data_IF_215275926317
#
_entry.id   IF_215275926317
#
_cell.length_a   1.000
_cell.length_b   1.000
_cell.length_c   1.000
_cell.angle_alpha   90.00
_cell.angle_beta   90.00
_cell.angle_gamma   90.00
#
_symmetry.space_group_name_H-M   'P 1'
#
loop_
_entity.id
_entity.type
_entity.pdbx_description
1 polymer ?
#
# COMPACT_ATOMS: atom_id res chain seq x y z
N UNK A 1 -66.19 3.67 -16.82
CA UNK A 1 -67.05 3.01 -17.92
C UNK A 1 -66.42 1.90 -18.14
N UNK A 2 -66.04 1.08 -17.97
CA UNK A 2 -66.42 -0.03 -18.74
C UNK A 2 -66.15 -0.41 -19.78
N UNK A 3 -65.09 -1.84 -19.68
CA UNK A 3 -65.25 -2.98 -20.28
C UNK A 3 -66.09 -3.52 -21.88
N UNK A 4 -65.13 -4.41 -21.75
CA UNK A 4 -65.14 -5.86 -22.83
C UNK A 4 -65.93 -5.79 -24.49
N UNK A 5 -65.50 -6.08 -25.07
CA UNK A 5 -65.14 -7.98 -25.36
C UNK A 5 -65.32 -7.66 -26.97
N UNK A 6 -64.13 -8.51 -27.65
CA UNK A 6 -64.78 -9.52 -28.62
C UNK A 6 -63.54 -9.95 -29.46
N UNK A 7 -63.41 -10.60 -29.12
CA UNK A 7 -63.11 -12.37 -30.00
C UNK A 7 -62.72 -12.21 -31.62
N UNK A 8 -61.89 -12.81 -32.20
CA UNK A 8 -61.75 -13.91 -33.09
C UNK A 8 -61.94 -13.99 -34.76
N UNK A 9 -60.35 -13.93 -34.77
CA UNK A 9 -60.50 -15.29 -36.09
C UNK A 9 -58.94 -15.61 -36.68
N UNK A 10 -58.60 -17.00 -36.75
CA UNK A 10 -57.71 -17.40 -37.29
C UNK A 10 -56.94 -17.37 -38.67
N UNK A 11 -55.45 -17.14 -39.06
CA UNK A 11 -54.86 -17.47 -39.91
C UNK A 11 -53.75 -17.85 -39.82
N UNK A 12 -53.63 -19.57 -39.93
CA UNK A 12 -52.09 -19.95 -40.17
C UNK A 12 -51.15 -19.88 -41.43
N UNK A 13 -50.34 -19.02 -41.05
CA UNK A 13 -49.49 -19.66 -41.68
C UNK A 13 -47.78 -19.83 -41.12
N UNK A 14 -47.65 -20.63 -40.90
CA UNK A 14 -46.20 -21.66 -40.92
C UNK A 14 -44.83 -20.78 -41.82
N UNK A 15 -44.30 -19.32 -40.70
CA UNK A 15 -42.82 -19.70 -41.44
C UNK A 15 -41.32 -20.25 -40.30
N UNK A 16 -40.90 -20.91 -40.73
CA UNK A 16 -39.84 -22.01 -40.41
C UNK A 16 -38.75 -20.60 -40.02
N UNK A 17 -38.65 -20.24 -38.88
CA UNK A 17 -36.96 -19.45 -38.65
C UNK A 17 -36.48 -20.81 -38.04
N UNK A 18 -35.83 -20.91 -38.99
CA UNK A 18 -33.96 -21.59 -38.27
C UNK A 18 -33.36 -20.75 -37.29
N UNK A 19 -33.01 -20.81 -36.13
CA UNK A 19 -32.56 -20.30 -35.22
C UNK A 19 -31.02 -21.18 -35.20
N UNK A 20 -30.31 -19.86 -36.07
CA UNK A 20 -28.77 -20.32 -36.52
C UNK A 20 -28.30 -20.10 -34.59
N UNK A 21 -28.50 -20.95 -34.00
CA UNK A 21 -27.69 -21.11 -32.82
C UNK A 21 -25.94 -20.47 -32.80
N UNK A 22 -25.63 -19.37 -32.67
CA UNK A 22 -24.34 -18.52 -32.39
C UNK A 22 -23.70 -18.97 -31.20
N UNK A 23 -22.46 -20.30 -31.56
CA UNK A 23 -21.39 -20.51 -31.41
C UNK A 23 -20.69 -20.01 -30.90
N UNK A 24 -20.84 -19.08 -29.93
CA UNK A 24 -19.64 -17.72 -29.12
C UNK A 24 -19.20 -19.32 -28.74
N UNK A 25 -17.89 -19.37 -29.26
CA UNK A 25 -16.84 -19.92 -28.09
C UNK A 25 -16.86 -19.17 -26.82
N UNK A 26 -16.51 -20.30 -25.68
CA UNK A 26 -16.08 -19.53 -24.44
C UNK A 26 -14.99 -18.32 -24.72
N UNK A 27 -15.53 -17.21 -24.23
CA UNK A 27 -14.04 -16.44 -24.30
C UNK A 27 -13.46 -16.73 -23.10
N UNK A 28 -12.42 -16.84 -23.17
CA UNK A 28 -10.93 -17.86 -22.16
C UNK A 28 -10.45 -16.54 -21.60
N UNK A 29 -11.34 -16.28 -20.67
CA UNK A 29 -10.59 -15.78 -19.87
C UNK A 29 -9.46 -15.90 -18.84
N UNK A 30 -8.48 -15.03 -19.75
CA UNK A 30 -6.84 -15.24 -19.50
C UNK A 30 -6.88 -13.59 -18.32
N UNK A 31 -7.02 -14.10 -17.41
CA UNK A 31 -7.14 -13.12 -15.94
C UNK A 31 -6.06 -13.29 -15.86
N UNK A 32 -5.37 -11.81 -16.45
CA UNK A 32 -3.91 -11.64 -16.46
C UNK A 32 -3.89 -11.32 -14.61
N UNK A 33 -3.17 -11.90 -13.77
CA UNK A 33 -3.14 -12.25 -12.53
C UNK A 33 -2.83 -10.98 -12.16
N UNK A 34 -2.86 -10.64 -11.08
CA UNK A 34 -3.72 -9.31 -10.35
C UNK A 34 -2.35 -8.74 -9.80
N UNK A 35 -1.81 -7.54 -10.53
CA UNK A 35 -0.60 -6.72 -9.42
C UNK A 35 -1.05 -6.81 -8.23
N UNK A 36 -0.23 -7.35 -7.30
CA UNK A 36 0.10 -7.47 -5.65
C UNK A 36 -0.94 -8.31 -5.55
N UNK A 37 -1.24 -9.70 -5.91
CA UNK A 37 -2.03 -10.69 -5.12
C UNK A 37 -2.55 -10.93 -3.72
N UNK A 38 -1.43 -10.55 -3.79
CA UNK A 38 -0.96 -10.34 -1.70
C UNK A 38 -0.72 -8.98 -1.66
N UNK A 39 -0.82 -9.06 -0.06
CA UNK A 39 -0.42 -7.37 0.45
C UNK A 39 0.73 -7.52 0.00
N UNK A 40 1.29 -5.99 -0.69
CA UNK A 40 2.72 -5.74 -0.58
C UNK A 40 3.78 -6.04 0.74
N UNK A 41 4.58 -6.18 0.37
CA UNK A 41 5.75 -6.18 1.28
C UNK A 41 7.15 -5.56 1.10
N UNK A 42 7.68 -5.04 1.40
CA UNK A 42 8.56 -4.42 1.12
C UNK A 42 9.29 -3.37 1.95
N UNK A 43 10.15 -2.41 1.46
CA UNK A 43 10.97 -1.52 2.29
C UNK A 43 10.65 0.10 1.60
N UNK A 44 10.57 0.83 2.55
CA UNK A 44 10.97 2.65 1.91
C UNK A 44 11.85 3.56 2.65
N UNK A 45 12.39 4.37 2.25
CA UNK A 45 13.43 5.31 2.29
C UNK A 45 13.12 6.44 3.60
N UNK A 46 11.44 6.47 3.37
CA UNK A 46 11.31 7.29 4.51
C UNK A 46 11.99 8.07 5.43
N UNK A 47 11.34 7.00 5.96
CA UNK A 47 11.34 6.90 7.90
C UNK A 47 12.98 6.87 8.20
N UNK A 48 13.46 6.53 7.71
CA UNK A 48 15.05 6.45 7.76
C UNK A 48 15.93 7.35 7.33
N UNK A 49 15.92 7.97 6.05
CA UNK A 49 16.50 9.01 5.90
C UNK A 49 15.62 10.18 5.34
N UNK A 50 14.56 10.18 5.40
CA UNK A 50 13.78 11.42 5.12
C UNK A 50 13.68 11.64 3.39
N UNK A 51 13.98 13.14 3.10
CA UNK A 51 14.34 13.89 1.78
C UNK A 51 15.87 13.50 1.49
N UNK A 52 16.76 12.67 2.26
CA UNK A 52 18.67 12.99 1.74
C UNK A 52 18.67 11.49 1.31
N UNK A 53 18.11 10.27 1.19
CA UNK A 53 18.67 9.02 0.94
C UNK A 53 19.72 9.87 -0.60
N UNK A 54 20.97 8.70 -0.75
CA UNK A 54 21.92 8.70 -1.69
C UNK A 54 22.16 7.55 -2.93
N UNK A 55 22.65 7.34 -4.00
CA UNK A 55 22.75 6.23 -4.16
C UNK A 55 23.10 4.98 -3.31
N UNK A 56 24.19 5.56 -2.83
CA UNK A 56 25.26 4.76 -2.22
C UNK A 56 24.30 4.18 -0.85
N UNK A 57 23.62 4.82 -0.26
CA UNK A 57 22.53 4.34 1.15
C UNK A 57 21.84 3.47 -0.03
N UNK A 58 20.91 3.78 -0.94
CA UNK A 58 20.08 2.87 -1.62
C UNK A 58 20.35 1.39 -1.70
N UNK A 59 21.55 1.54 -2.03
CA UNK A 59 22.23 0.10 -2.78
C UNK A 59 22.61 -0.87 -1.68
N UNK A 60 23.69 0.15 -0.53
CA UNK A 60 23.25 -0.82 0.26
C UNK A 60 22.26 -1.40 0.99
N UNK A 61 21.11 -0.45 1.24
CA UNK A 61 19.79 -1.08 2.13
C UNK A 61 18.99 -2.32 1.24
N UNK A 62 19.31 -1.98 0.10
CA UNK A 62 18.89 -3.12 -1.21
C UNK A 62 19.48 -3.93 -1.20
N UNK A 63 20.59 -4.54 -0.71
CA UNK A 63 21.27 -5.75 -0.56
C UNK A 63 21.30 -6.54 0.51
N UNK A 64 20.65 -6.05 1.81
CA UNK A 64 20.97 -6.57 2.77
C UNK A 64 19.35 -6.59 3.02
N UNK A 65 18.13 -6.10 2.70
CA UNK A 65 17.21 -6.42 2.13
C UNK A 65 16.81 -7.80 1.35
N UNK A 66 17.81 -7.68 0.21
CA UNK A 66 17.84 -9.25 -0.54
C UNK A 66 18.29 -10.29 0.02
N UNK A 67 19.45 -9.83 1.19
CA UNK A 67 19.91 -11.24 1.82
C UNK A 67 18.94 -11.37 3.19
N UNK A 68 18.53 -10.70 4.06
CA UNK A 68 17.70 -11.03 5.11
C UNK A 68 16.57 -10.82 5.11
N UNK A 69 15.62 -9.88 4.41
CA UNK A 69 13.96 -9.97 4.12
C UNK A 69 13.35 -10.63 2.95
N UNK A 70 13.93 -10.78 1.34
CA UNK A 70 13.54 -11.19 0.36
C UNK A 70 13.19 -12.41 0.51
N UNK A 71 14.24 -13.54 1.29
CA UNK A 71 13.61 -15.13 1.88
C UNK A 71 12.08 -14.95 2.32
N UNK A 72 11.98 -13.93 2.84
CA UNK A 72 10.37 -13.81 3.59
C UNK A 72 8.80 -13.73 2.53
N UNK A 73 9.53 -12.73 1.41
CA UNK A 73 8.77 -12.74 0.54
C UNK A 73 8.75 -11.04 0.53
N UNK A 74 9.45 -9.86 1.41
CA UNK A 74 9.82 -8.43 0.98
C UNK A 74 10.49 -8.38 -0.43
N UNK A 75 9.72 -7.98 -1.59
CA UNK A 75 10.44 -7.92 -2.65
C UNK A 75 10.04 -6.55 -3.40
N UNK A 76 9.18 -5.45 -2.74
CA UNK A 76 9.27 -3.81 -3.36
C UNK A 76 10.99 -3.06 -2.02
N UNK A 77 11.28 -2.63 -2.86
CA UNK A 77 12.61 -1.51 -2.50
C UNK A 77 12.41 -0.12 -3.22
N UNK A 78 11.95 0.89 -2.56
CA UNK A 78 11.75 2.12 -2.85
C UNK A 78 12.01 3.22 -2.36
N UNK A 79 12.60 4.21 -3.49
CA UNK A 79 13.01 5.31 -2.82
C UNK A 79 12.25 6.57 -2.66
N UNK A 80 12.16 7.26 -1.66
CA UNK A 80 10.84 7.85 -1.21
C UNK A 80 11.39 9.24 -1.37
N UNK A 81 10.79 10.59 -1.44
CA UNK A 81 10.56 11.85 -1.65
C UNK A 81 11.96 12.40 -1.18
N UNK A 82 12.91 12.93 -1.47
CA UNK A 82 12.97 13.89 -2.65
C UNK A 82 14.48 13.63 -3.23
N UNK A 83 13.88 12.85 -4.15
CA UNK A 83 15.57 12.46 -5.10
C UNK A 83 15.80 13.07 -6.21
N UNK A 84 14.92 14.12 -6.39
CA UNK A 84 15.04 14.94 -7.69
C UNK A 84 15.52 16.19 -7.15
N UNK A 85 15.68 16.29 -6.04
CA UNK A 85 16.37 17.82 -4.69
C UNK A 85 17.74 17.38 -4.84
N UNK A 86 18.56 18.46 -5.06
CA UNK A 86 20.06 18.33 -4.72
C UNK A 86 20.27 19.06 -3.71
N UNK A 87 19.61 19.81 -2.82
CA UNK A 87 19.98 20.68 -1.97
C UNK A 87 19.14 20.22 -0.61
N UNK A 88 18.09 18.66 -0.67
CA UNK A 88 17.32 17.94 -0.16
C UNK A 88 18.20 18.18 1.87
N UNK A 89 17.37 17.95 2.80
CA UNK A 89 17.93 18.33 3.79
C UNK A 89 17.66 17.25 5.53
N UNK A 90 16.11 16.80 5.24
CA UNK A 90 15.87 16.06 5.94
C UNK A 90 14.58 16.15 5.52
N UNK A 91 13.22 16.03 6.35
CA UNK A 91 12.39 16.35 7.35
C UNK A 91 11.35 17.67 6.68
N UNK A 92 12.64 18.48 6.56
CA UNK A 92 12.34 19.82 6.34
C UNK A 92 12.42 20.10 4.48
N UNK A 93 11.47 21.17 4.13
CA UNK A 93 11.19 21.17 2.64
C UNK A 93 12.25 22.26 2.37
N UNK A 94 12.65 22.58 1.00
CA UNK A 94 13.50 24.05 0.87
C UNK A 94 11.72 24.68 0.30
N UNK A 95 12.26 26.11 0.87
CA UNK A 95 10.75 26.57 0.12
C UNK A 95 10.46 27.36 -0.87
N UNK A 96 12.03 27.26 -1.42
CA UNK A 96 12.27 27.28 -3.25
C UNK A 96 12.95 26.54 -3.45
N UNK A 97 12.50 24.90 -3.96
CA UNK A 97 12.67 23.94 -4.34
C UNK A 97 13.36 23.85 -5.69
N UNK A 98 14.44 23.54 -6.23
CA UNK A 98 14.92 23.48 -7.47
C UNK A 98 14.96 22.23 -7.97
N UNK A 99 14.13 21.43 -8.58
CA UNK A 99 14.43 19.70 -8.88
C UNK A 99 14.74 19.88 -9.89
N UNK A 100 15.84 18.73 -10.46
CA UNK A 100 16.51 18.48 -11.34
C UNK A 100 14.97 17.95 -11.97
N UNK A 101 15.41 18.42 -13.42
CA UNK A 101 13.93 17.46 -14.42
C UNK A 101 14.57 17.84 -16.19
N UNK A 102 13.71 17.25 -16.77
CA UNK A 102 14.16 17.69 -18.04
C UNK A 102 13.20 19.17 -18.66
N UNK A 103 13.57 19.10 -20.23
CA UNK A 103 13.08 19.71 -20.95
C UNK A 103 11.87 20.17 -20.93
N UNK A 104 10.88 19.06 -20.31
CA UNK A 104 9.61 18.70 -20.83
C UNK A 104 8.94 18.82 -19.25
N UNK A 105 9.65 19.37 -18.19
CA UNK A 105 9.18 19.14 -16.95
C UNK A 105 9.33 17.98 -15.81
N UNK A 106 9.64 16.82 -16.47
CA UNK A 106 9.37 15.69 -15.62
C UNK A 106 10.78 15.58 -14.74
N UNK A 107 10.85 14.58 -13.82
CA UNK A 107 11.50 14.90 -12.30
C UNK A 107 12.44 13.94 -13.03
N UNK A 108 13.97 14.16 -12.48
CA UNK A 108 15.40 13.59 -12.66
C UNK A 108 15.93 13.07 -11.73
N UNK A 109 16.83 12.14 -11.10
CA UNK A 109 17.40 12.07 -9.97
C UNK A 109 18.27 13.50 -9.77
N UNK A 110 18.47 13.54 -8.51
CA UNK A 110 19.55 14.48 -8.59
C UNK A 110 21.14 14.06 -8.57
N UNK A 111 22.03 14.39 -9.86
CA UNK A 111 23.64 13.89 -10.16
C UNK A 111 24.16 14.01 -8.95
N UNK A 112 24.03 14.84 -7.63
CA UNK A 112 25.09 14.71 -7.24
C UNK A 112 24.75 14.18 -5.64
N UNK A 113 23.09 13.42 -5.90
CA UNK A 113 22.74 12.14 -4.74
C UNK A 113 23.02 10.43 -5.64
N UNK A 114 22.54 10.95 -6.74
CA UNK A 114 22.49 10.01 -7.62
C UNK A 114 23.23 9.77 -9.15
N UNK A 115 24.89 9.54 -9.09
CA UNK A 115 25.72 9.94 -9.91
C UNK A 115 25.19 8.77 -10.69
N UNK A 116 25.22 7.61 -11.10
CA UNK A 116 24.55 6.69 -12.15
C UNK A 116 23.15 7.22 -13.02
N UNK A 117 22.67 8.30 -12.44
CA UNK A 117 21.57 8.84 -13.32
C UNK A 117 22.00 9.83 -14.32
N UNK A 118 23.75 10.41 -14.49
CA UNK A 118 23.50 11.08 -15.51
C UNK A 118 23.50 10.93 -16.57
N UNK A 119 23.47 11.67 -18.22
CA UNK A 119 23.68 11.46 -19.38
C UNK A 119 22.56 10.88 -19.70
N UNK A 120 21.06 11.49 -19.34
CA UNK A 120 20.03 10.61 -19.42
C UNK A 120 19.67 9.05 -18.68
N UNK A 121 20.56 8.33 -18.10
CA UNK A 121 20.54 6.96 -17.64
C UNK A 121 18.92 7.33 -16.64
N UNK A 122 18.86 7.99 -16.00
CA UNK A 122 17.62 8.70 -14.77
C UNK A 122 18.13 7.13 -14.03
N UNK A 123 17.14 6.81 -13.42
CA UNK A 123 17.19 5.71 -12.37
C UNK A 123 17.37 4.12 -13.06
N UNK A 124 17.76 4.03 -14.41
CA UNK A 124 17.91 2.53 -14.73
C UNK A 124 19.17 1.97 -14.13
N UNK A 125 19.82 2.52 -14.25
CA UNK A 125 21.18 2.02 -13.82
C UNK A 125 20.95 1.27 -12.35
N UNK A 126 20.41 2.33 -11.31
CA UNK A 126 19.95 1.92 -9.59
C UNK A 126 19.03 0.44 -9.75
N UNK A 127 17.72 0.56 -10.59
CA UNK A 127 16.96 -0.20 -11.07
C UNK A 127 17.51 -1.44 -11.68
N UNK A 128 18.12 -1.74 -12.60
CA UNK A 128 19.16 -3.03 -13.12
C UNK A 128 20.22 -3.57 -11.78
N UNK A 129 20.28 -2.63 -10.67
CA UNK A 129 21.41 -3.50 -9.59
C UNK A 129 19.90 -3.88 -8.51
N UNK A 130 18.70 -3.09 -8.29
CA UNK A 130 17.91 -3.23 -7.86
C UNK A 130 17.30 -4.73 -8.49
N UNK A 131 17.00 -5.07 -9.82
CA UNK A 131 16.38 -6.08 -10.10
C UNK A 131 17.84 -7.42 -10.23
N UNK A 132 19.14 -7.15 -10.56
CA UNK A 132 19.89 -7.91 -10.49
C UNK A 132 19.82 -9.20 -8.58
N UNK A 133 19.17 -8.28 -7.81
CA UNK A 133 19.01 -8.63 -6.52
C UNK A 133 18.01 -9.40 -6.41
N UNK A 134 17.05 -9.46 -7.36
CA UNK A 134 15.52 -10.04 -7.18
C UNK A 134 14.76 -9.38 -6.99
N UNK A 135 14.80 -8.04 -6.83
CA UNK A 135 14.12 -7.17 -5.93
C UNK A 135 12.83 -6.24 -6.85
N UNK A 136 11.97 -5.63 -6.87
CA UNK A 136 11.21 -5.03 -7.91
C UNK A 136 11.21 -3.52 -7.18
N UNK A 137 11.70 -2.59 -8.02
CA UNK A 137 12.21 -1.25 -7.49
C UNK A 137 10.71 -0.05 -8.04
N UNK A 138 10.78 0.75 -7.18
CA UNK A 138 9.86 1.52 -6.58
C UNK A 138 10.49 2.86 -6.09
N UNK A 139 9.56 3.77 -6.88
CA UNK A 139 9.70 5.43 -6.55
C UNK A 139 8.02 6.18 -6.27
N UNK A 140 9.18 7.44 -5.74
CA UNK A 140 7.85 8.34 -4.89
C UNK A 140 7.37 9.49 -6.23
N UNK A 141 6.58 9.27 -6.10
CA UNK A 141 6.23 10.99 -7.04
C UNK A 141 4.82 11.83 -5.89
N UNK A 142 5.25 13.56 -6.32
CA UNK A 142 3.71 14.29 -6.32
C UNK A 142 3.25 13.94 -6.87
N UNK A 143 1.97 14.47 -6.93
CA UNK A 143 1.03 14.71 -7.32
C UNK A 143 1.41 16.27 -8.14
N UNK A 144 0.89 15.86 -9.77
CA UNK A 144 0.82 17.46 -9.69
C UNK A 144 1.89 17.57 -11.63
N UNK A 145 2.37 19.13 -11.51
CA UNK A 145 3.27 19.17 -12.57
C UNK A 145 4.16 20.19 -11.26
N UNK A 146 5.80 20.15 -11.27
CA UNK A 146 6.81 21.21 -10.57
C UNK A 146 6.63 22.35 -11.37
N UNK A 147 6.69 23.23 -10.09
CA UNK A 147 6.04 24.68 -10.28
C UNK A 147 6.79 25.40 -10.96
N UNK A 148 8.36 24.71 -11.31
CA UNK A 148 9.21 25.54 -12.11
C UNK A 148 9.28 25.29 -13.45
N UNK A 149 8.81 23.91 -13.82
CA UNK A 149 8.16 23.67 -14.91
C UNK A 149 7.40 24.90 -15.67
N UNK A 150 6.25 25.20 -14.63
CA UNK A 150 5.29 26.21 -14.96
C UNK A 150 5.60 27.61 -15.10
N UNK A 151 6.61 28.32 -14.19
CA UNK A 151 7.21 28.85 -14.24
C UNK A 151 8.28 29.78 -15.69
N UNK A 152 8.91 28.37 -15.99
CA UNK A 152 9.67 28.43 -17.34
C UNK A 152 9.01 28.22 -18.72
N UNK A 153 7.34 27.50 -18.47
CA UNK A 153 6.88 27.64 -19.29
C UNK A 153 6.95 25.87 -20.29
N UNK A 154 7.42 25.31 -19.86
CA UNK A 154 8.23 24.52 -20.77
C UNK A 154 7.17 23.43 -21.22
N UNK A 155 7.50 22.95 -22.45
CA UNK A 155 6.74 21.96 -23.50
C UNK A 155 6.32 20.54 -22.94
N UNK A 156 5.04 20.18 -22.93
CA UNK A 156 4.75 19.05 -22.89
C UNK A 156 5.13 18.05 -23.92
N UNK A 157 5.92 16.97 -23.29
CA UNK A 157 6.00 15.92 -24.52
C UNK A 157 4.97 15.56 -25.32
N UNK A 158 4.88 15.22 -26.72
CA UNK A 158 4.01 14.82 -27.48
C UNK A 158 3.38 15.68 -27.77
N UNK A 159 2.96 16.89 -27.54
CA UNK A 159 1.99 17.48 -28.06
C UNK A 159 2.16 19.17 -28.20
N UNK A 160 1.50 20.01 -28.89
CA UNK A 160 1.65 21.41 -28.96
C UNK A 160 1.58 22.14 -27.61
N UNK A 161 1.12 21.58 -26.15
CA UNK A 161 0.71 22.20 -25.14
C UNK A 161 1.96 22.85 -24.21
N UNK A 162 2.15 23.35 -23.42
CA UNK A 162 2.86 23.77 -22.43
C UNK A 162 2.60 23.87 -20.78
N UNK A 163 3.25 23.90 -19.89
CA UNK A 163 3.16 23.62 -18.86
C UNK A 163 1.75 24.74 -17.98
N UNK A 164 2.23 26.04 -18.72
CA UNK A 164 0.73 26.52 -18.52
C UNK A 164 -0.33 26.51 -18.56
N UNK A 165 -0.23 25.74 -19.32
CA UNK A 165 -1.91 25.32 -20.15
C UNK A 165 -2.87 24.30 -19.44
N UNK A 166 -2.17 23.88 -18.82
CA UNK A 166 -2.43 22.60 -18.08
C UNK A 166 -2.30 22.60 -16.45
N UNK A 167 -1.37 23.73 -16.12
CA UNK A 167 -1.16 23.66 -14.07
C UNK A 167 -2.19 24.11 -13.56
N UNK A 168 -3.03 23.71 -12.82
CA UNK A 168 -3.73 24.48 -11.65
C UNK A 168 -3.02 24.82 -10.48
N UNK A 169 -2.66 26.14 -10.54
CA UNK A 169 -1.70 27.11 -9.59
C UNK A 169 -2.07 27.10 -8.24
N UNK A 170 -3.76 27.37 -8.35
CA UNK A 170 -4.55 27.02 -7.15
C UNK A 170 -4.60 26.31 -6.37
N UNK A 171 -4.23 24.42 -6.81
CA UNK A 171 -3.94 23.65 -6.04
C UNK A 171 -2.25 23.15 -6.16
N UNK A 172 -2.43 23.45 -4.41
CA UNK A 172 -1.36 23.44 -3.81
C UNK A 172 -1.24 22.48 -2.83
N UNK A 173 0.06 22.03 -2.63
CA UNK A 173 0.26 21.17 -1.58
C UNK A 173 0.93 21.86 -0.54
N UNK A 174 -0.19 22.01 0.77
CA UNK A 174 0.17 22.57 1.81
C UNK A 174 1.31 22.30 2.92
N UNK A 175 2.18 21.22 2.59
CA UNK A 175 3.69 20.43 3.00
C UNK A 175 4.44 20.84 2.72
N UNK A 176 4.53 20.94 0.85
CA UNK A 176 5.33 20.68 0.02
C UNK A 176 5.23 21.86 -1.18
N UNK A 177 6.00 22.55 -1.21
CA UNK A 177 6.05 23.54 -2.53
C UNK A 177 6.16 23.50 -3.88
N UNK A 178 7.00 21.53 -4.40
CA UNK A 178 7.38 21.59 -5.18
C UNK A 178 6.78 21.86 -6.26
N UNK A 179 5.53 21.12 -6.29
CA UNK A 179 4.44 20.75 -7.13
C UNK A 179 3.06 22.10 -7.31
N UNK A 180 2.90 22.17 -8.32
CA UNK A 180 1.11 22.34 -8.72
C UNK A 180 0.33 21.64 -9.38
N UNK A 181 -1.13 21.32 -9.06
CA UNK A 181 -1.50 20.28 -9.23
C UNK A 181 -1.85 20.36 -10.96
N UNK A 182 -2.61 19.40 -11.93
CA UNK A 182 -2.66 19.10 -13.29
C UNK A 182 -4.40 19.20 -13.42
N UNK A 183 -4.45 20.46 -13.81
CA UNK A 183 -6.30 20.54 -14.72
C UNK A 183 -6.58 19.38 -15.55
N UNK A 184 -7.19 18.34 -15.30
CA UNK A 184 -7.46 17.30 -16.04
C UNK A 184 -8.34 17.35 -16.86
N UNK A 185 -9.56 18.74 -16.83
CA UNK A 185 -10.11 19.09 -18.11
C UNK A 185 -9.51 19.58 -19.34
N UNK A 186 -8.44 20.22 -19.11
CA UNK A 186 -7.16 20.85 -20.19
C UNK A 186 -6.63 19.65 -21.09
N UNK A 187 -6.79 20.33 -22.04
CA UNK A 187 -5.89 18.90 -23.64
C UNK A 187 -4.64 19.28 -23.19
N UNK A 188 -4.04 18.20 -23.45
CA UNK A 188 -2.11 18.02 -23.27
C UNK A 188 -2.18 17.72 -21.57
N UNK A 189 -3.03 17.55 -20.46
CA UNK A 189 -3.16 17.26 -19.31
C UNK A 189 -2.84 15.71 -18.70
N UNK A 190 -3.48 14.86 -19.60
CA UNK A 190 -3.54 13.36 -19.95
C UNK A 190 -2.09 13.23 -20.60
N UNK A 191 -1.92 13.71 -21.55
CA UNK A 191 -0.49 13.91 -22.56
C UNK A 191 1.00 13.37 -21.38
N UNK A 192 1.09 14.67 -20.19
CA UNK A 192 1.57 15.05 -19.21
C UNK A 192 2.24 13.53 -18.58
N UNK A 193 0.82 13.28 -17.58
CA UNK A 193 1.08 12.23 -16.94
C UNK A 193 1.91 10.86 -17.68
N UNK A 194 1.06 10.52 -19.25
CA UNK A 194 1.44 9.89 -20.04
C UNK A 194 2.72 9.74 -20.11
N UNK A 195 3.24 10.72 -20.39
CA UNK A 195 5.06 11.29 -20.84
C UNK A 195 5.63 10.95 -19.11
N UNK A 196 5.43 11.23 -17.52
CA UNK A 196 6.25 10.90 -17.27
C UNK A 196 6.12 9.38 -16.49
N UNK A 197 4.68 8.70 -16.90
CA UNK A 197 4.99 7.24 -16.97
C UNK A 197 5.42 6.40 -17.46
N UNK A 198 5.34 7.21 -18.79
CA UNK A 198 6.71 6.37 -19.99
C UNK A 198 7.98 6.12 -19.58
N UNK A 199 8.13 7.73 -18.94
CA UNK A 199 9.70 7.93 -18.42
C UNK A 199 10.19 6.71 -17.58
N UNK A 200 9.13 6.57 -16.39
CA UNK A 200 9.16 6.00 -15.47
C UNK A 200 9.44 4.16 -16.37
N UNK A 201 8.90 3.70 -16.80
CA UNK A 201 8.69 2.64 -17.53
C UNK A 201 10.03 2.29 -18.66
N UNK A 202 10.48 3.48 -19.06
CA UNK A 202 11.89 3.60 -19.19
C UNK A 202 13.18 3.24 -18.42
N UNK A 203 12.66 3.52 -17.24
CA UNK A 203 13.67 3.12 -16.34
C UNK A 203 13.44 1.27 -15.30
N UNK A 204 12.35 1.00 -15.95
CA UNK A 204 11.97 -0.24 -15.25
C UNK A 204 11.45 -0.05 -14.26
N UNK A 205 10.69 0.76 -13.68
CA UNK A 205 10.21 1.07 -12.03
C UNK A 205 8.69 -0.10 -12.09
N UNK A 206 8.74 -0.60 -11.30
CA UNK A 206 7.82 -1.68 -11.01
C UNK A 206 6.18 -0.90 -9.94
N UNK A 207 7.02 0.09 -8.93
CA UNK A 207 5.91 0.67 -8.16
C UNK A 207 6.08 2.16 -7.87
N UNK A 208 4.84 2.70 -8.11
CA UNK A 208 4.87 4.19 -7.38
C UNK A 208 4.28 4.77 -6.48
N UNK A 209 4.93 5.05 -5.77
CA UNK A 209 4.50 5.94 -4.60
C UNK A 209 3.89 7.37 -4.87
N UNK A 210 2.65 7.54 -5.10
CA UNK A 210 2.38 8.81 -5.46
C UNK A 210 1.36 9.67 -4.58
N UNK A 211 2.04 10.66 -3.76
CA UNK A 211 1.89 11.35 -2.87
C UNK A 211 0.67 12.58 -2.91
N UNK A 212 0.23 13.13 -1.68
CA UNK A 212 -0.35 14.57 -1.99
C UNK A 212 -1.51 14.14 -2.61
N UNK A 213 -2.76 12.70 -2.65
CA UNK A 213 -3.61 12.19 -3.30
C UNK A 213 -5.35 12.20 -2.57
N UNK A 214 -5.06 12.25 -0.91
CA UNK A 214 -6.21 12.02 -0.35
C UNK A 214 -6.81 13.27 -0.11
N UNK A 215 -6.14 14.83 0.11
CA UNK A 215 -6.83 15.39 0.25
C UNK A 215 -6.42 16.97 -0.51
N UNK A 216 -8.03 17.51 -1.09
CA UNK A 216 -8.67 17.38 -1.07
C UNK A 216 -9.08 16.15 -1.96
N UNK A 217 -9.91 15.47 -1.59
CA UNK A 217 -9.96 14.22 -2.37
C UNK A 217 -10.61 13.93 -3.93
N UNK A 218 -12.19 14.98 -3.37
CA UNK A 218 -12.72 14.94 -4.91
C UNK A 218 -12.06 16.14 -6.05
N UNK A 219 -10.88 16.73 -5.78
CA UNK A 219 -10.46 17.52 -6.38
C UNK A 219 -8.84 16.88 -7.06
N UNK A 220 -8.54 15.84 -6.28
CA UNK A 220 -7.41 15.16 -7.11
C UNK A 220 -8.06 13.54 -7.46
N UNK A 221 -9.57 13.58 -7.63
CA UNK A 221 -9.72 12.15 -7.94
C UNK A 221 -9.06 12.29 -9.41
N UNK A 222 -9.23 13.12 -10.47
CA UNK A 222 -9.07 13.19 -11.27
C UNK A 222 -7.49 12.45 -12.21
N UNK A 223 -6.73 13.25 -11.21
CA UNK A 223 -5.65 12.92 -11.62
C UNK A 223 -4.88 11.47 -10.70
N UNK A 224 -5.89 11.01 -9.99
CA UNK A 224 -5.80 9.86 -9.58
C UNK A 224 -5.56 9.01 -10.99
N UNK A 225 -6.85 9.03 -11.14
CA UNK A 225 -7.38 8.41 -12.80
C UNK A 225 -6.56 8.46 -13.64
N UNK A 226 -5.83 9.95 -13.98
CA UNK A 226 -5.03 10.12 -14.77
C UNK A 226 -3.89 8.88 -14.86
N UNK A 227 -3.24 9.45 -13.42
CA UNK A 227 -1.99 8.22 -12.94
C UNK A 227 -2.25 7.18 -13.59
N UNK A 228 -3.67 6.17 -13.02
CA UNK A 228 -4.03 4.94 -13.85
C UNK A 228 -3.39 4.56 -15.15
N UNK A 229 -4.61 5.57 -15.79
CA UNK A 229 -4.58 5.65 -17.32
C UNK A 229 -3.41 5.87 -18.06
N UNK A 230 -2.16 6.36 -17.53
CA UNK A 230 -0.61 6.43 -17.77
C UNK A 230 0.01 5.34 -17.30
N UNK A 231 -0.02 4.66 -16.11
CA UNK A 231 0.47 3.19 -16.00
C UNK A 231 0.17 2.20 -17.39
N UNK A 232 -1.18 2.18 -17.27
CA UNK A 232 -1.56 1.44 -19.07
C UNK A 232 -0.99 1.74 -19.96
N UNK A 233 -1.54 3.13 -20.00
CA UNK A 233 -0.74 3.48 -21.59
C UNK A 233 1.04 3.10 -21.63
N UNK A 234 1.59 3.63 -20.59
CA UNK A 234 3.24 2.94 -20.57
C UNK A 234 3.51 1.25 -20.92
N UNK A 235 2.43 0.69 -20.81
CA UNK A 235 2.82 -1.13 -21.48
C UNK A 235 3.35 -1.68 -20.17
N UNK A 236 3.76 -0.86 -19.33
CA UNK A 236 4.98 -1.84 -17.93
C UNK A 236 3.84 -1.81 -17.05
N UNK A 237 3.63 -2.73 -16.08
CA UNK A 237 2.80 -3.20 -14.95
C UNK A 237 3.76 -2.41 -13.60
N UNK A 238 2.98 -1.40 -13.24
CA UNK A 238 2.99 -0.52 -12.40
C UNK A 238 2.28 -1.00 -11.09
N UNK A 239 2.67 -1.32 -9.79
CA UNK A 239 1.87 -1.05 -8.61
C UNK A 239 1.92 0.66 -8.34
N UNK A 240 0.76 0.99 -8.10
CA UNK A 240 -0.16 2.19 -7.20
C UNK A 240 -0.27 2.51 -6.43
N UNK A 241 0.72 3.46 -5.46
CA UNK A 241 0.15 3.61 -4.05
C UNK A 241 -0.12 4.71 -3.71
N UNK A 242 -1.33 5.24 -3.54
CA UNK A 242 -1.60 6.06 -2.97
C UNK A 242 -1.54 7.02 -1.41
N UNK A 243 -0.99 8.27 -1.61
CA UNK A 243 -0.45 8.73 -0.05
C UNK A 243 -0.13 10.24 -0.15
N UNK A 244 0.48 11.07 0.94
CA UNK A 244 -0.30 10.84 2.08
C UNK A 244 -1.65 10.89 2.68
N UNK A 245 -2.06 10.87 3.49
CA UNK A 245 -3.11 11.69 3.97
C UNK A 245 -4.47 10.05 4.14
N UNK A 246 -5.06 10.60 5.39
CA UNK A 246 -6.12 8.96 5.50
C UNK A 246 -7.37 9.69 4.72
N UNK A 247 -7.41 8.83 3.27
CA UNK A 247 -8.10 8.37 2.09
C UNK A 247 -9.90 8.62 2.89
N UNK A 248 -10.69 9.59 2.11
CA UNK A 248 -12.30 9.50 2.85
C UNK A 248 -12.51 8.29 2.52
N UNK A 249 -13.24 7.44 3.20
CA UNK A 249 -14.06 6.43 3.23
C UNK A 249 -14.72 6.32 2.38
N UNK A 250 -15.65 7.31 2.37
CA UNK A 250 -16.71 7.37 1.01
C UNK A 250 -16.16 7.06 -0.27
N UNK A 251 -14.64 7.84 -0.51
CA UNK A 251 -14.31 7.23 -2.03
C UNK A 251 -13.38 5.62 -1.79
N UNK A 252 -13.70 4.84 -1.25
CA UNK A 252 -13.69 3.15 -0.81
C UNK A 252 -13.17 2.83 -2.36
N UNK A 253 -15.08 2.89 -3.21
CA UNK A 253 -14.97 1.87 -4.48
C UNK A 253 -14.01 3.20 -5.53
N UNK A 254 -14.35 4.24 -5.42
CA UNK A 254 -13.40 4.97 -6.33
C UNK A 254 -11.37 4.48 -5.96
N UNK A 255 -11.03 4.65 -5.21
CA UNK A 255 -9.42 4.59 -4.49
C UNK A 255 -9.42 2.99 -5.25
N UNK A 256 -10.49 1.67 -4.71
CA UNK A 256 -10.02 0.77 -5.20
C UNK A 256 -10.49 0.38 -7.05
N UNK A 257 -11.13 0.62 -7.59
CA UNK A 257 -10.45 0.90 -8.97
C UNK A 257 -9.54 1.53 -9.72
N UNK A 258 -8.41 2.50 -8.97
CA UNK A 258 -7.52 2.82 -9.46
C UNK A 258 -6.72 2.66 -9.06
N UNK A 259 -6.07 2.26 -7.53
CA UNK A 259 -5.07 1.90 -6.79
C UNK A 259 -4.88 0.28 -6.44
N UNK A 260 -3.61 -0.24 -6.51
CA UNK A 260 -3.29 -1.38 -5.63
C UNK A 260 -3.25 -1.49 -4.39
N UNK A 261 -2.55 -0.55 -3.36
CA UNK A 261 -3.01 0.54 -2.37
C UNK A 261 -2.61 1.69 -1.89
N UNK A 262 -3.90 1.99 -0.76
CA UNK A 262 -3.93 3.50 -0.37
C UNK A 262 -3.69 3.83 0.83
N UNK A 263 -3.33 5.00 1.57
CA UNK A 263 -3.24 4.96 3.03
C UNK A 263 -4.92 5.59 3.44
N UNK A 264 -5.00 4.56 4.50
CA UNK A 264 -6.19 4.79 5.29
C UNK A 264 -5.68 6.11 6.46
N UNK A 265 -4.87 6.74 7.03
CA UNK A 265 -4.24 7.08 7.61
C UNK A 265 -3.47 8.57 7.25
N UNK A 266 -2.72 9.23 7.83
CA UNK A 266 -1.34 10.13 7.63
C UNK A 266 -0.50 9.86 8.07
N UNK A 267 0.57 10.39 8.03
CA UNK A 267 1.73 9.35 8.28
C UNK A 267 1.87 8.90 9.73
N UNK A 268 2.24 7.47 10.05
CA UNK A 268 2.09 7.06 11.12
C UNK A 268 3.57 6.55 11.63
N UNK A 269 3.92 7.15 12.96
CA UNK A 269 4.57 7.05 13.71
C UNK A 269 4.72 5.89 14.85
N UNK A 270 6.38 5.86 15.32
CA UNK A 270 6.16 4.95 16.61
C UNK A 270 5.65 5.79 17.91
N UNK A 271 4.06 6.03 18.22
CA UNK A 271 3.99 6.34 18.82
C UNK A 271 2.42 5.34 19.41
N UNK A 272 2.35 5.32 20.16
CA UNK A 272 0.96 4.48 20.85
C UNK A 272 -0.34 4.87 20.41
N UNK A 273 -0.77 6.18 20.61
CA UNK A 273 -2.13 6.90 20.03
C UNK A 273 -2.36 6.63 19.01
N UNK A 274 -1.00 6.71 17.89
CA UNK A 274 -1.33 6.40 16.73
C UNK A 274 -1.60 4.88 16.26
N UNK A 275 -1.08 4.18 16.83
CA UNK A 275 -0.92 2.68 16.97
C UNK A 275 -2.62 2.05 17.05
N UNK A 276 -3.11 2.49 18.40
CA UNK A 276 -4.26 2.33 18.35
C UNK A 276 -6.00 2.93 17.86
N UNK A 277 -5.31 4.13 16.80
CA UNK A 277 -6.30 4.52 16.08
C UNK A 277 -6.29 3.86 15.14
N UNK A 278 -5.01 3.38 14.74
CA UNK A 278 -5.43 2.11 13.74
C UNK A 278 -5.97 0.85 13.70
N UNK A 279 -6.60 0.48 14.25
CA UNK A 279 -7.43 -0.74 14.78
C UNK A 279 -8.50 -0.40 14.47
N UNK A 280 -9.67 1.05 14.47
CA UNK A 280 -10.66 1.24 13.96
C UNK A 280 -10.15 1.79 12.77
N UNK A 281 -9.14 2.07 12.22
CA UNK A 281 -9.33 2.78 10.49
C UNK A 281 -9.19 1.80 9.92
N UNK A 282 -8.50 0.35 10.24
CA UNK A 282 -8.24 -1.08 9.52
C UNK A 282 -9.51 -1.94 10.04
N UNK A 283 -10.39 -1.57 10.70
CA UNK A 283 -11.66 -2.07 10.64
C UNK A 283 -12.50 -1.33 9.78
N UNK A 284 -12.79 -0.24 9.64
CA UNK A 284 -13.71 0.36 8.59
C UNK A 284 -13.58 -0.06 7.42
N UNK A 285 -12.33 0.18 7.09
CA UNK A 285 -11.66 -0.24 5.24
C UNK A 285 -11.77 -2.02 5.44
N UNK A 286 -11.93 -2.75 5.99
CA UNK A 286 -11.86 -4.13 6.15
C UNK A 286 -12.65 -4.51 4.93
N UNK A 287 -13.61 -3.99 4.72
CA UNK A 287 -15.13 -4.26 3.45
C UNK A 287 -14.08 -4.17 1.89
N UNK A 288 -13.39 -2.93 2.38
CA UNK A 288 -12.46 -2.60 0.58
C UNK A 288 -11.62 -3.28 0.06
N UNK A 289 -10.85 -4.38 1.16
CA UNK A 289 -10.01 -5.09 0.80
C UNK A 289 -10.17 -6.74 0.30
N UNK A 290 -9.03 -6.65 -1.15
CA UNK A 290 -8.98 -8.14 -1.52
C UNK A 290 -8.44 -7.93 -2.10
N UNK A 291 -7.51 -9.29 -3.13
CA UNK A 291 -6.59 -9.36 -3.77
C UNK A 291 -6.54 -8.37 -4.61
N UNK A 292 -5.29 -7.74 -4.92
CA UNK A 292 -4.96 -6.85 -5.92
C UNK A 292 -5.57 -4.81 -5.33
N UNK A 293 -6.22 -5.43 -4.24
CA UNK A 293 -6.36 -4.17 -3.46
C UNK A 293 -6.23 -4.37 -2.05
N UNK A 294 -5.24 -3.23 -1.31
CA UNK A 294 -4.89 -2.96 -0.17
C UNK A 294 -5.02 -1.89 0.67
N UNK A 295 -5.44 -1.74 1.28
CA UNK A 295 -5.86 -0.51 2.38
C UNK A 295 -4.73 -0.77 3.14
N UNK A 296 -3.43 0.54 3.16
CA UNK A 296 -2.48 0.59 3.99
C UNK A 296 -2.77 1.33 5.19
N UNK A 297 -2.15 0.84 6.31
CA UNK A 297 -2.11 1.84 7.61
C UNK A 297 -0.69 2.05 7.65
N UNK A 298 0.25 2.45 6.47
CA UNK A 298 1.35 2.57 6.87
C UNK A 298 2.86 2.05 7.11
N UNK A 299 3.60 2.40 6.76
CA UNK A 299 4.76 2.01 6.87
C UNK A 299 5.33 1.58 8.37
N UNK A 300 5.95 0.65 8.80
CA UNK A 300 6.32 0.08 9.97
C UNK A 300 7.90 0.98 10.60
N UNK A 301 7.71 1.60 11.82
CA UNK A 301 8.72 2.29 11.74
C UNK A 301 9.48 1.57 12.95
N UNK A 302 9.91 0.36 12.56
CA UNK A 302 10.82 -0.37 13.18
C UNK A 302 12.26 0.20 13.20
N UNK A 303 13.00 -0.26 13.75
CA UNK A 303 14.62 -0.36 14.18
C UNK A 303 15.39 1.52 14.03
N UNK A 304 16.18 1.55 13.58
CA UNK A 304 16.32 2.79 13.07
C UNK A 304 16.16 3.62 12.46
N UNK A 305 15.97 5.20 12.51
CA UNK A 305 14.97 5.95 12.15
C UNK A 305 15.35 7.22 12.01
N UNK A 306 14.78 8.03 11.52
CA UNK A 306 15.58 9.59 11.88
C UNK A 306 17.21 9.88 11.39
N UNK A 307 17.31 9.70 10.22
CA UNK A 307 18.87 10.06 9.57
C UNK A 307 19.53 9.21 10.38
N UNK A 308 19.22 8.02 11.69
CA UNK A 308 19.89 7.38 12.08
C UNK A 308 20.36 7.96 13.53
N UNK A 309 19.46 8.90 13.89
CA UNK A 309 18.84 9.80 15.47
C UNK A 309 18.75 8.86 16.19
N UNK A 310 17.94 8.33 16.17
CA UNK A 310 16.81 7.14 17.27
C UNK A 310 16.55 5.52 16.94
N UNK A 311 16.21 4.75 17.91
CA UNK A 311 15.80 3.74 17.46
C UNK A 311 13.78 3.85 17.31
N UNK A 312 13.42 2.82 17.58
CA UNK A 312 11.95 2.65 17.54
C UNK A 312 11.79 3.49 18.62
N UNK A 313 11.12 3.72 18.83
CA UNK A 313 10.22 4.34 20.49
C UNK A 313 9.20 3.42 20.98
N UNK A 314 8.58 2.33 20.15
CA UNK A 314 7.60 1.61 20.62
C UNK A 314 8.66 0.32 21.74
N UNK A 315 7.75 -0.28 22.65
CA UNK A 315 8.58 -1.36 23.45
C UNK A 315 8.08 -2.55 22.57
N UNK A 316 8.60 -3.35 23.20
CA UNK A 316 9.01 -4.72 22.44
C UNK A 316 7.43 -5.30 22.45
N UNK A 317 6.34 -5.33 23.53
CA UNK A 317 4.97 -5.73 23.07
C UNK A 317 4.23 -4.21 22.40
N UNK A 318 4.75 -3.37 22.05
CA UNK A 318 3.84 -2.90 21.02
C UNK A 318 3.96 -2.48 19.56
N UNK A 319 5.72 -3.09 19.21
CA UNK A 319 5.95 -3.58 18.37
C UNK A 319 5.64 -4.82 18.05
N UNK A 320 5.55 -5.81 18.94
CA UNK A 320 4.89 -7.08 18.22
C UNK A 320 3.09 -6.89 18.02
N UNK A 321 2.35 -6.12 18.78
CA UNK A 321 1.57 -5.15 18.78
C UNK A 321 0.99 -4.64 17.24
N UNK A 322 1.87 -3.95 16.88
CA UNK A 322 2.27 -3.81 15.20
C UNK A 322 2.00 -4.33 14.50
N UNK A 323 3.23 -5.40 14.55
CA UNK A 323 3.28 -6.63 13.49
C UNK A 323 2.18 -7.53 13.69
N UNK A 324 0.96 -7.92 14.52
CA UNK A 324 0.11 -8.40 14.66
C UNK A 324 -1.34 -7.94 14.17
N UNK A 325 -1.28 -6.82 14.47
CA UNK A 325 -2.36 -5.50 13.66
C UNK A 325 -1.83 -5.98 12.11
N UNK A 326 -1.20 -5.49 11.78
CA UNK A 326 -0.76 -5.13 10.34
C UNK A 326 -0.73 -6.62 9.67
N UNK A 327 -0.81 -7.86 10.77
CA UNK A 327 -0.67 -9.74 9.54
C UNK A 327 -1.89 -9.65 9.24
N UNK A 328 -3.08 -9.63 11.16
CA UNK A 328 -4.30 -9.44 10.76
C UNK A 328 -5.02 -8.80 10.30
N UNK A 329 -4.69 -7.98 9.92
CA UNK A 329 -5.88 -6.95 9.11
C UNK A 329 -5.22 -7.27 7.37
N UNK A 330 -4.26 -7.76 7.12
CA UNK A 330 -3.79 -7.58 6.24
C UNK A 330 -3.16 -6.56 5.34
N UNK A 331 -3.12 -5.79 6.26
CA UNK A 331 -2.20 -4.37 6.02
C UNK A 331 -0.48 -4.55 5.28
N UNK A 332 -0.62 -3.74 4.15
CA UNK A 332 1.15 -4.48 3.35
C UNK A 332 2.12 -3.93 4.20
N UNK A 333 3.29 -4.34 4.85
CA UNK A 333 4.36 -4.85 5.31
C UNK A 333 5.42 -3.72 5.10
N UNK A 334 5.48 -2.78 4.79
CA UNK A 334 6.67 -1.38 4.07
C UNK A 334 7.89 -1.51 5.17
N UNK A 335 8.63 -1.73 5.40
CA UNK A 335 9.73 -1.78 6.32
C UNK A 335 10.34 -0.21 6.32
N UNK A 336 10.35 0.64 7.39
CA UNK A 336 10.85 1.82 7.43
C UNK A 336 12.19 2.43 7.79
N UNK A 337 12.87 1.26 8.71
CA UNK A 337 14.07 1.79 9.27
C UNK A 337 14.89 1.33 8.12
N UNK A 338 16.40 1.60 8.83
CA UNK A 338 18.05 1.68 7.68
C UNK A 338 17.60 0.04 8.00
N UNK A 339 18.00 -0.30 7.29
CA UNK A 339 18.66 -1.66 7.02
C UNK A 339 20.30 -2.15 7.45
N UNK A 340 20.82 -1.06 7.07
CA UNK A 340 22.17 -0.93 7.57
C UNK A 340 22.45 -1.00 8.86
N UNK A 341 20.93 -0.88 9.93
CA UNK A 341 21.79 -1.05 11.62
C UNK A 341 20.29 -2.17 11.85
N UNK A 342 19.72 -3.33 11.21
CA UNK A 342 19.17 -4.20 11.75
C UNK A 342 19.29 -4.82 12.64
N UNK A 343 18.60 -4.55 13.51
CA UNK A 343 19.17 -5.61 14.91
C UNK A 343 18.19 -6.97 15.04
N UNK A 344 18.55 -7.94 15.41
CA UNK A 344 18.39 -9.13 16.19
C UNK A 344 16.89 -9.48 16.01
N UNK A 345 16.25 -8.59 16.98
CA UNK A 345 14.72 -8.35 17.55
C UNK A 345 13.82 -8.00 16.63
N UNK A 346 14.45 -6.71 15.99
CA UNK A 346 13.76 -6.11 14.74
C UNK A 346 13.81 -7.27 13.49
N UNK A 347 14.64 -8.14 13.04
CA UNK A 347 15.00 -9.14 12.15
C UNK A 347 13.47 -10.34 12.28
N UNK A 348 13.80 -10.75 14.00
CA UNK A 348 12.63 -11.71 13.96
C UNK A 348 11.24 -11.39 13.84
N UNK A 349 11.04 -10.40 14.39
CA UNK A 349 9.50 -9.72 14.14
C UNK A 349 9.20 -9.86 12.34
N UNK A 350 10.48 -8.99 11.48
CA UNK A 350 9.46 -9.30 10.18
C UNK A 350 10.04 -10.60 9.79
N UNK A 351 10.75 -11.35 10.33
CA UNK A 351 10.98 -12.73 9.69
C UNK A 351 10.20 -13.91 10.13
N UNK A 352 8.89 -13.86 11.31
CA UNK A 352 8.10 -14.97 11.81
C UNK A 352 7.56 -15.51 10.26
N UNK A 353 7.67 -16.80 9.90
CA UNK A 353 6.63 -17.05 9.07
C UNK A 353 5.66 -17.54 9.66
N UNK A 354 5.07 -17.75 10.36
CA UNK A 354 3.46 -18.22 11.10
C UNK A 354 2.90 -16.86 11.20
N UNK A 355 3.48 -15.85 11.20
CA UNK A 355 3.23 -14.43 11.64
C UNK A 355 2.51 -13.89 9.64
N UNK A 356 3.79 -14.02 9.13
CA UNK A 356 3.80 -13.25 7.70
C UNK A 356 2.69 -14.09 6.75
N UNK A 357 2.33 -15.34 7.19
CA UNK A 357 1.36 -16.65 6.64
C UNK A 357 0.17 -16.12 6.96
N UNK A 358 -0.31 -15.35 8.39
CA UNK A 358 -1.54 -14.58 8.55
C UNK A 358 -2.12 -13.45 7.98
N UNK A 359 -0.77 -12.45 7.16
CA UNK A 359 -0.99 -11.77 6.35
C UNK A 359 -1.25 -12.15 5.09
N UNK A 360 -0.03 -12.89 4.32
CA UNK A 360 -0.03 -13.48 3.06
C UNK A 360 -1.03 -14.32 2.29
N UNK A 361 -1.16 -15.29 3.60
CA UNK A 361 -2.16 -16.46 3.25
C UNK A 361 -3.42 -16.85 4.24
N UNK A 362 -4.18 -15.86 4.46
CA UNK A 362 -5.33 -15.53 5.10
C UNK A 362 -6.62 -14.99 4.89
N UNK A 363 -8.03 -15.48 4.84
CA UNK A 363 -9.17 -15.34 4.69
C UNK A 363 -10.12 -14.62 5.42
N UNK A 364 -11.11 -14.15 5.18
CA UNK A 364 -12.02 -13.88 5.59
C UNK A 364 -11.59 -12.81 6.79
N UNK A 365 -10.55 -12.11 7.39
CA UNK A 365 -10.18 -11.29 8.31
C UNK A 365 -10.71 -10.36 8.84
N UNK A 366 -11.63 -10.20 9.92
CA UNK A 366 -12.17 -9.25 10.65
C UNK A 366 -12.37 -9.11 11.95
N UNK A 367 -12.66 -8.03 12.44
CA UNK A 367 -12.56 -7.51 14.00
C UNK A 367 -13.52 -8.69 14.71
N UNK A 368 -13.64 -9.32 15.82
CA UNK A 368 -15.02 -10.29 16.08
C UNK A 368 -15.35 -9.83 17.36
N UNK A 369 -14.91 -9.17 18.54
CA UNK A 369 -15.34 -8.28 19.91
C UNK A 369 -14.21 -7.53 20.10
N UNK A 370 -15.00 -6.61 21.33
CA UNK A 370 -14.17 -5.83 22.19
C UNK A 370 -14.52 -6.48 23.24
N UNK A 371 -13.65 -6.94 24.36
CA UNK A 371 -14.07 -7.72 25.29
C UNK A 371 -12.92 -6.80 26.57
N UNK A 372 -13.73 -6.01 27.58
CA UNK A 372 -12.87 -5.65 28.31
C UNK A 372 -11.61 -4.57 27.94
N UNK A 373 -12.18 -4.10 26.68
CA UNK A 373 -10.81 -3.12 26.04
C UNK A 373 -9.67 -4.28 25.53
N UNK A 374 -10.19 -5.43 25.44
CA UNK A 374 -9.54 -6.63 24.27
C UNK A 374 -9.97 -6.22 23.46
N UNK A 375 -9.29 -6.06 21.92
CA UNK A 375 -9.75 -6.35 20.91
C UNK A 375 -9.26 -7.44 20.56
N UNK A 376 -10.19 -8.22 19.73
CA UNK A 376 -10.17 -9.22 19.18
C UNK A 376 -10.03 -9.41 17.41
N UNK A 377 -9.20 -9.80 16.71
CA UNK A 377 -9.56 -9.92 15.95
C UNK A 377 -9.53 -11.96 15.34
N UNK A 378 -10.17 -12.33 14.26
CA UNK A 378 -10.33 -13.72 13.93
C UNK A 378 -10.13 -13.33 12.03
N UNK A 379 -9.19 -14.76 11.48
CA UNK A 379 -9.30 -14.83 10.02
C UNK A 379 -9.64 -16.24 10.22
N UNK A 380 -9.32 -16.62 8.59
CA UNK A 380 -9.13 -18.03 8.08
C UNK A 380 -7.89 -18.78 7.89
N UNK A 381 -6.97 -19.63 7.73
CA UNK A 381 -6.03 -19.85 7.27
C UNK A 381 -7.01 -20.25 5.21
N UNK A 382 -5.82 -19.95 4.62
CA UNK A 382 -6.40 -19.90 2.86
C UNK A 382 -6.63 -21.49 2.35
N UNK A 383 -5.98 -22.19 3.09
CA UNK A 383 -5.51 -23.51 3.10
C UNK A 383 -5.83 -24.25 4.52
N UNK A 384 -6.42 -25.50 4.66
CA UNK A 384 -6.59 -26.06 5.97
C UNK A 384 -8.01 -25.46 6.53
N UNK A 385 -8.53 -25.77 7.52
CA UNK A 385 -9.03 -25.74 8.53
C UNK A 385 -8.52 -24.49 9.74
N UNK A 386 -7.99 -24.27 9.79
CA UNK A 386 -6.82 -23.59 10.50
C UNK A 386 -7.67 -22.20 10.73
N UNK A 387 -8.14 -21.45 12.31
CA UNK A 387 -8.61 -20.40 12.43
C UNK A 387 -7.43 -19.58 13.03
N UNK A 388 -7.35 -17.95 13.08
CA UNK A 388 -6.61 -17.34 12.91
C UNK A 388 -7.46 -16.09 14.64
N UNK A 389 -6.50 -16.40 15.88
CA UNK A 389 -6.93 -15.22 16.90
C UNK A 389 -6.03 -14.32 17.21
N UNK A 390 -6.50 -13.08 16.67
CA UNK A 390 -5.69 -11.84 17.42
C UNK A 390 -5.83 -11.66 18.58
N UNK A 391 -5.52 -11.25 19.80
CA UNK A 391 -6.07 -10.95 21.13
C UNK A 391 -4.92 -9.18 21.46
N UNK A 392 -5.84 -8.46 21.93
CA UNK A 392 -5.10 -7.18 22.07
C UNK A 392 -5.38 -6.17 22.65
N UNK A 393 -4.05 -6.22 23.98
CA UNK A 393 -5.06 -5.04 25.31
C UNK A 393 -5.16 -3.94 24.57
N UNK A 394 -6.18 -3.15 24.42
CA UNK A 394 -5.84 -1.44 23.91
C UNK A 394 -5.89 -0.59 25.03
N UNK A 395 -5.87 -0.73 26.50
CA UNK A 395 -6.15 -0.20 27.67
C UNK A 395 -5.03 0.45 27.76
N UNK A 396 -5.60 2.05 28.02
CA UNK A 396 -4.72 3.39 28.02
C UNK A 396 -3.96 3.14 29.74
N UNK A 397 -4.69 1.83 30.10
CA UNK A 397 -4.19 1.72 31.84
C UNK A 397 -2.86 0.55 31.78
N UNK A 398 -1.75 1.11 32.60
CA UNK A 398 -0.60 0.01 32.65
C UNK A 398 -1.19 -1.14 33.84
N UNK A 399 -2.13 -1.59 33.30
CA UNK A 399 -2.59 -3.29 34.02
C UNK A 399 -2.87 -4.12 32.92
N UNK A 400 -2.82 -5.78 33.09
CA UNK A 400 -2.75 -6.62 32.62
C UNK A 400 -4.18 -7.47 32.08
N UNK A 401 -4.62 -7.28 31.35
CA UNK A 401 -6.11 -7.77 31.03
C UNK A 401 -5.95 -9.35 31.50
N UNK A 402 -7.22 -9.92 31.54
CA UNK A 402 -7.54 -11.17 31.37
C UNK A 402 -8.75 -11.19 30.33
N UNK A 403 -8.63 -12.31 29.56
CA UNK A 403 -9.73 -12.03 28.36
C UNK A 403 -9.94 -13.87 28.13
N UNK A 404 -11.03 -13.89 27.70
CA UNK A 404 -11.88 -15.19 27.88
C UNK A 404 -12.72 -15.04 25.99
N UNK A 405 -12.08 -15.80 25.69
CA UNK A 405 -12.53 -15.73 24.00
C UNK A 405 -13.47 -17.02 23.73
N UNK A 406 -14.54 -17.14 23.54
CA UNK A 406 -15.68 -18.13 23.33
C UNK A 406 -15.39 -18.87 21.96
N UNK A 407 -14.66 -20.20 21.79
CA UNK A 407 -14.71 -20.97 20.88
C UNK A 407 -16.04 -21.17 19.97
N UNK A 408 -17.48 -20.77 20.65
CA UNK A 408 -18.59 -20.34 20.00
C UNK A 408 -18.43 -19.53 18.62
N UNK A 409 -17.92 -18.82 18.76
CA UNK A 409 -17.86 -17.76 17.94
C UNK A 409 -17.61 -18.02 16.62
N UNK A 410 -16.35 -18.49 16.61
CA UNK A 410 -15.77 -19.50 15.81
C UNK A 410 -16.43 -20.66 14.75
N UNK A 411 -17.59 -20.97 15.34
CA UNK A 411 -18.00 -22.31 15.23
C UNK A 411 -17.32 -23.49 15.72
N UNK A 412 -16.36 -23.30 16.84
CA UNK A 412 -15.52 -24.60 16.90
C UNK A 412 -15.96 -25.14 18.59
N UNK A 413 -15.64 -26.04 19.13
CA UNK A 413 -15.99 -26.92 20.11
C UNK A 413 -14.99 -27.05 20.96
N UNK A 414 -13.36 -27.33 20.51
CA UNK A 414 -12.09 -27.84 20.65
C UNK A 414 -11.16 -27.69 19.81
N UNK A 415 -10.20 -27.31 19.97
CA UNK A 415 -8.73 -26.96 19.42
C UNK A 415 -7.76 -27.04 19.94
N UNK A 416 -6.98 -27.76 19.25
CA UNK A 416 -5.32 -27.27 19.14
C UNK A 416 -4.82 -26.20 19.53
N UNK A 417 -4.42 -25.35 20.11
CA UNK A 417 -3.85 -23.94 20.07
C UNK A 417 -1.91 -23.92 19.61
N UNK A 418 -1.98 -23.00 18.53
CA UNK A 418 -0.62 -22.88 18.63
C UNK A 418 -0.13 -21.36 19.13
N UNK A 419 0.80 -21.17 19.36
CA UNK A 419 1.09 -19.58 19.43
C UNK A 419 2.28 -19.43 18.51
N UNK A 420 1.69 -18.39 17.77
CA UNK A 420 2.34 -18.16 16.16
C UNK A 420 3.48 -17.23 16.49
N UNK A 421 4.05 -16.30 17.47
CA UNK A 421 4.89 -15.24 18.09
C UNK A 421 6.00 -16.64 18.93
N UNK A 422 5.70 -17.22 19.64
CA UNK A 422 6.43 -18.14 20.13
C UNK A 422 7.12 -19.28 19.65
N UNK A 423 6.12 -19.94 18.16
CA UNK A 423 5.85 -20.87 17.34
C UNK A 423 6.07 -22.10 17.61
N UNK A 424 4.97 -21.90 19.54
CA UNK A 424 4.79 -23.34 20.16
C UNK A 424 3.58 -23.52 20.37
N UNK A 425 3.39 -25.46 20.60
CA UNK A 425 2.14 -25.39 20.89
C UNK A 425 2.01 -25.76 22.07
N UNK A 426 0.65 -24.71 22.48
CA UNK A 426 -0.20 -25.15 23.97
C UNK A 426 -0.90 -25.59 24.28
N UNK A 427 -1.04 -27.05 23.48
CA UNK A 427 -2.34 -28.03 24.06
C UNK A 427 -3.86 -27.90 23.46
N UNK A 428 -4.28 -28.89 23.47
CA UNK A 428 -5.92 -28.81 22.96
C UNK A 428 -6.94 -27.59 24.42
N UNK A 429 -7.36 -27.15 23.68
CA UNK A 429 -8.28 -26.09 24.73
C UNK A 429 -10.25 -26.53 24.11
N UNK A 430 -10.66 -26.44 25.15
CA UNK A 430 -12.24 -26.86 24.80
C UNK A 430 -12.86 -25.52 25.50
N UNK A 431 -14.27 -24.86 24.44
CA UNK A 431 -15.14 -24.20 25.08
C UNK A 431 -14.49 -22.80 25.11
N UNK A 432 -13.57 -22.20 25.43
CA UNK A 432 -12.82 -21.12 25.46
C UNK A 432 -11.37 -21.27 25.51
N UNK A 433 -10.74 -19.93 24.64
CA UNK A 433 -9.89 -19.79 24.68
C UNK A 433 -8.76 -18.46 26.15
N UNK A 434 -8.84 -18.90 26.75
CA UNK A 434 -8.12 -17.86 27.91
C UNK A 434 -6.67 -16.98 28.36
N UNK A 435 -5.96 -16.17 27.85
CA UNK A 435 -4.96 -15.91 28.26
C UNK A 435 -5.01 -13.92 29.08
N UNK A 436 -3.63 -13.75 29.11
CA UNK A 436 -3.31 -12.43 30.33
C UNK A 436 -2.43 -11.81 29.43
N UNK A 437 -2.95 -10.93 28.91
CA UNK A 437 -2.01 -9.72 28.36
C UNK A 437 -1.21 -8.23 29.21
N UNK A 438 -0.54 -8.37 28.54
CA UNK A 438 0.02 -7.27 29.51
C UNK A 438 -0.16 -5.88 28.55
N UNK A 439 0.07 -4.74 29.57
CA UNK A 439 -0.47 -2.99 29.00
C UNK A 439 0.23 -3.22 26.97
N UNK A 440 -0.49 -2.76 26.22
CA UNK A 440 -0.62 -2.74 24.94
C UNK A 440 0.38 -3.73 24.33
N UNK A 441 0.02 -4.80 24.86
CA UNK A 441 0.93 -6.24 24.59
C UNK A 441 -0.60 -7.36 23.34
N UNK A 442 0.08 -7.61 22.44
CA UNK A 442 -0.71 -8.72 22.21
C UNK A 442 -0.36 -10.56 21.70
N UNK A 443 -1.71 -11.28 21.30
CA UNK A 443 -1.17 -12.70 21.02
C UNK A 443 -1.83 -13.23 19.45
N UNK A 444 -0.97 -14.14 18.93
CA UNK A 444 -1.65 -14.59 17.88
C UNK A 444 -1.77 -16.05 18.02
N UNK A 445 -2.81 -16.14 17.58
CA UNK A 445 -3.07 -17.47 18.05
C UNK A 445 -3.39 -18.68 16.77
N UNK A 446 -2.97 -19.36 16.20
CA UNK A 446 -3.48 -20.53 14.92
C UNK A 446 -4.55 -21.99 15.96
N UNK A 447 -5.33 -22.11 15.67
CA UNK A 447 -6.51 -22.41 16.10
C UNK A 447 -7.17 -23.73 15.53
N UNK A 448 -6.55 -24.72 15.14
CA UNK A 448 -7.32 -25.88 14.66
C UNK A 448 -8.20 -27.09 14.84
N UNK A 449 -8.74 -27.28 14.34
CA UNK A 449 -10.09 -28.01 15.21
C UNK A 449 -10.01 -29.20 15.42
N UNK A 450 -10.29 -29.88 16.79
CA UNK A 450 -10.20 -31.56 16.90
C UNK A 450 -11.60 -32.17 17.32
#
# INVERSE_FOLDING_TARGET
MNRRELLAAAGALGLLSQSTESNAAPVANSSTPALAPTPPMGWNSWNSFATTITEEQAIANAEIMARELKPFGYDIFTIDIQWYEGAAKGYDYNTKPIPTMDEHGRLLPAPNRFPSSVKGAGFKPIADKVHALGLKFGVHLMRGIPRLAVERNLPILGGKWKARDIANTESVCPWNPDMYGVDMSKPGAQDYYNSVFALLASWDIDFVKMDDMSRPYDANAPEIEAAHRAIQASGRPMILSLSPGETPLASGEHVRRHAQMWRISDDFWDEWPQLKAQFTRLENWSMFRQPGRWPDADMLPLGRLQMGKRDCRFTPDEQRTLMTLWSIARSPLIMGGDLRHLDPATLALLTNREVLAVNQASRDNKPAALIEEVRTWTARAEQGETRYLALFNVSDKKESKQVHFDLSRLGLKSVKVRDLWARRDLGTVRGRVSATLAPHASLLYGLTPV
#
